data_IF_636293803286
#
_entry.id   IF_636293803286
#
_cell.length_a   1.000
_cell.length_b   1.000
_cell.length_c   1.000
_cell.angle_alpha   90.00
_cell.angle_beta   90.00
_cell.angle_gamma   90.00
#
_symmetry.space_group_name_H-M   'P 1'
#
loop_
_entity.id
_entity.type
_entity.pdbx_description
1 polymer ?
#
# COMPACT_ATOMS: atom_id res chain seq x y z
N UNK A 1 -5.13 -22.31 0.15
CA UNK A 1 -4.94 -21.64 1.28
C UNK A 1 -5.95 -20.08 1.49
N UNK A 2 -6.89 -20.07 1.98
CA UNK A 2 -7.74 -19.02 1.92
C UNK A 2 -6.91 -17.67 2.61
N UNK A 3 -6.09 -17.20 1.88
CA UNK A 3 -5.26 -15.58 1.93
C UNK A 3 -6.40 -14.83 1.99
N UNK A 4 -6.68 -14.24 2.67
CA UNK A 4 -8.01 -12.99 3.00
C UNK A 4 -7.14 -12.07 2.16
N UNK A 5 -8.43 -11.26 1.62
CA UNK A 5 -8.02 -10.37 0.71
C UNK A 5 -7.88 -9.41 1.61
N UNK A 6 -7.12 -8.63 1.42
CA UNK A 6 -6.61 -7.48 2.03
C UNK A 6 -6.89 -6.13 1.11
N UNK A 7 -7.16 -4.83 1.87
CA UNK A 7 -7.05 -3.34 1.00
C UNK A 7 -6.23 -2.42 1.58
N UNK A 8 -5.68 -1.28 0.74
CA UNK A 8 -5.21 0.07 0.92
C UNK A 8 -5.71 0.54 0.27
N UNK A 9 -6.46 1.75 1.48
CA UNK A 9 -6.93 2.84 0.37
C UNK A 9 -6.21 4.00 0.68
N UNK A 10 -5.70 4.72 -0.49
CA UNK A 10 -4.33 6.23 -0.30
C UNK A 10 -5.54 7.47 0.43
N UNK A 11 -6.83 7.24 0.70
CA UNK A 11 -7.64 8.24 1.45
C UNK A 11 -6.91 8.28 3.03
N UNK A 12 -6.95 7.03 3.32
CA UNK A 12 -6.67 7.24 4.81
C UNK A 12 -5.28 7.99 5.26
N UNK A 13 -4.32 8.60 4.49
CA UNK A 13 -3.68 9.29 4.76
C UNK A 13 -3.31 10.40 4.62
N UNK A 14 -3.69 11.59 5.28
CA UNK A 14 -3.52 12.26 5.26
C UNK A 14 -1.86 13.33 3.95
N UNK A 15 -2.37 13.08 2.13
CA UNK A 15 -1.28 13.42 1.52
C UNK A 15 -1.48 14.15 0.88
N UNK A 16 -0.93 15.01 0.18
CA UNK A 16 -1.09 16.67 -0.99
C UNK A 16 -1.24 16.41 -2.02
N UNK A 17 -0.79 15.14 -2.57
CA UNK A 17 -1.48 14.11 -3.63
C UNK A 17 -2.89 14.32 -4.01
N UNK A 18 -3.67 14.43 -2.73
CA UNK A 18 -5.05 14.20 -2.86
C UNK A 18 -5.64 12.79 -3.20
N UNK A 19 -4.78 11.40 -3.30
CA UNK A 19 -4.83 10.47 -3.76
C UNK A 19 -6.02 9.90 -3.29
N UNK A 20 -6.59 9.17 -4.58
CA UNK A 20 -8.31 8.42 -4.46
C UNK A 20 -7.81 6.81 -4.73
N UNK A 21 -6.82 6.41 -4.56
CA UNK A 21 -6.68 5.38 -5.49
C UNK A 21 -7.09 3.88 -4.03
N UNK A 22 -7.59 2.95 -4.09
CA UNK A 22 -7.83 2.28 -3.47
C UNK A 22 -6.91 0.70 -4.16
N UNK A 23 -6.16 -0.20 -3.50
CA UNK A 23 -5.82 -1.29 -3.83
C UNK A 23 -6.40 -2.63 -3.20
N UNK A 24 -6.73 -3.50 -3.99
CA UNK A 24 -7.67 -4.51 -3.48
C UNK A 24 -6.78 -5.79 -3.91
N UNK A 25 -6.78 -6.77 -2.75
CA UNK A 25 -5.83 -8.43 -3.53
C UNK A 25 -5.44 -8.82 -2.13
N UNK A 26 -4.58 -10.27 -2.84
CA UNK A 26 -3.83 -10.81 -1.79
C UNK A 26 -2.78 -9.62 -0.77
N UNK A 27 -2.28 -10.39 -0.15
CA UNK A 27 -1.38 -9.29 0.83
C UNK A 27 -0.08 -9.13 0.03
N UNK A 28 0.68 -10.00 -0.49
CA UNK A 28 1.55 -9.95 -1.37
C UNK A 28 1.56 -8.75 -2.90
N UNK A 29 0.18 -8.77 -3.07
CA UNK A 29 -0.36 -8.37 -4.21
C UNK A 29 -0.60 -7.01 -4.22
N UNK A 30 -1.49 -6.01 -2.79
CA UNK A 30 -1.76 -5.07 -2.31
C UNK A 30 -0.29 -4.47 -1.94
N UNK A 31 0.29 -5.22 -1.09
CA UNK A 31 1.73 -4.55 -0.59
C UNK A 31 2.67 -3.97 -1.47
N UNK A 32 3.07 -4.79 -2.95
CA UNK A 32 3.99 -4.54 -3.82
C UNK A 32 3.10 -3.31 -4.69
N UNK A 33 1.99 -3.34 -4.93
CA UNK A 33 1.24 -2.32 -5.76
C UNK A 33 1.39 -0.91 -4.93
N UNK A 34 1.15 -0.90 -3.48
CA UNK A 34 1.27 -0.15 -3.01
C UNK A 34 2.24 0.59 -3.00
N UNK A 35 3.61 0.00 -2.55
CA UNK A 35 4.51 0.20 -2.51
C UNK A 35 5.37 1.00 -3.72
N UNK A 36 5.08 0.39 -4.97
CA UNK A 36 5.65 1.29 -6.28
C UNK A 36 4.84 2.37 -6.60
N UNK A 37 3.13 2.25 -5.96
CA UNK A 37 2.41 3.81 -6.27
C UNK A 37 2.58 4.62 -5.43
N UNK A 38 3.80 4.04 -4.16
CA UNK A 38 4.13 5.77 -3.35
C UNK A 38 5.14 6.11 -3.77
N UNK A 39 6.23 5.22 -4.35
CA UNK A 39 7.02 5.58 -4.79
C UNK A 39 7.20 6.42 -6.24
N UNK A 40 6.38 5.84 -7.04
CA UNK A 40 6.03 6.87 -8.81
C UNK A 40 5.27 7.87 -8.24
N UNK A 41 4.54 7.79 -7.22
CA UNK A 41 3.27 9.02 -7.14
C UNK A 41 3.48 9.70 -6.16
N UNK A 42 3.80 9.23 -4.90
CA UNK A 42 3.94 9.93 -3.85
C UNK A 42 5.85 10.73 -3.50
N UNK A 43 6.90 10.02 -4.64
CA UNK A 43 7.80 10.27 -5.05
C UNK A 43 8.78 10.17 -3.45
N UNK A 44 8.74 9.06 -3.21
CA UNK A 44 9.38 8.50 -2.29
C UNK A 44 10.62 8.01 -3.00
N UNK A 45 11.45 8.02 -2.50
CA UNK A 45 13.15 7.33 -2.72
C UNK A 45 13.13 5.91 -3.10
N UNK A 46 13.23 5.42 -4.18
CA UNK A 46 13.38 4.17 -5.25
C UNK A 46 14.70 3.30 -4.80
N UNK A 47 14.72 3.29 -3.56
CA UNK A 47 15.83 2.64 -2.54
C UNK A 47 15.34 1.00 -1.94
N UNK A 48 16.09 0.21 -1.83
CA UNK A 48 15.76 -1.05 -0.74
C UNK A 48 15.64 -0.63 -0.12
N UNK A 49 16.05 0.14 0.99
CA UNK A 49 15.75 0.56 2.10
C UNK A 49 14.07 1.03 2.40
N UNK A 50 13.89 2.33 1.39
CA UNK A 50 12.66 2.65 1.82
C UNK A 50 11.73 1.66 1.28
N UNK A 51 11.97 0.86 -0.04
CA UNK A 51 11.07 0.18 -0.32
C UNK A 51 10.43 -0.79 1.00
N UNK A 52 11.54 -1.18 2.02
CA UNK A 52 11.08 -2.19 2.67
C UNK A 52 10.77 -1.73 3.83
N UNK A 53 10.82 -0.31 4.53
CA UNK A 53 10.25 0.75 5.70
C UNK A 53 8.83 0.51 5.38
N UNK A 54 8.56 1.27 3.87
CA UNK A 54 7.23 1.26 3.15
C UNK A 54 6.22 0.01 3.31
N UNK A 55 6.65 -1.04 2.92
CA UNK A 55 6.26 -2.37 3.02
C UNK A 55 6.07 -2.68 4.34
N UNK A 56 6.56 -1.97 5.50
CA UNK A 56 6.72 -2.50 6.43
C UNK A 56 5.46 -1.13 6.85
N UNK A 57 5.57 -0.19 6.46
CA UNK A 57 4.09 0.47 7.31
C UNK A 57 3.08 0.24 6.60
N UNK A 58 3.02 -0.06 5.01
CA UNK A 58 1.73 -0.88 4.52
C UNK A 58 1.19 -2.00 4.97
N UNK A 59 2.14 -2.89 5.88
CA UNK A 59 1.35 -4.19 6.27
C UNK A 59 0.64 -3.47 7.58
N UNK A 60 1.33 -2.76 8.52
CA UNK A 60 0.24 -1.94 10.01
C UNK A 60 -0.30 -1.24 9.54
N UNK A 61 -1.49 -0.83 8.45
CA UNK A 61 -2.07 0.04 7.77
C UNK A 61 -2.82 -1.05 7.02
N UNK A 62 -2.86 -1.77 6.38
CA UNK A 62 -3.33 -2.68 5.38
C UNK A 62 -4.70 -3.86 6.79
N UNK A 63 -6.12 -3.43 5.89
CA UNK A 63 -6.96 -4.01 6.30
C UNK A 63 -7.56 -5.13 5.71
N UNK A 64 -8.24 -6.13 6.52
CA UNK A 64 -8.77 -7.09 5.37
C UNK A 64 -10.07 -6.50 4.69
N UNK A 65 -10.52 -7.07 3.40
CA UNK A 65 -11.71 -6.84 3.03
C UNK A 65 -12.71 -7.17 3.60
N UNK A 66 -13.63 -6.56 3.81
CA UNK A 66 -15.19 -6.61 4.28
C UNK A 66 -15.54 -7.04 3.30
N UNK A 67 -16.46 -8.16 3.22
CA UNK A 67 -17.06 -8.70 2.50
C UNK A 67 -18.20 -8.32 2.29
#
# INVERSE_FOLDING_TARGET
MEEKRKVIDCRWFPSDTNCSLCIMGTEEEVLKAATEHAISCHGYSDTTEVRKEMQEELRQIMKDEEA
#
